data_IF_635185345062
#
_entry.id   IF_635185345062
#
_cell.length_a   1.000
_cell.length_b   1.000
_cell.length_c   1.000
_cell.angle_alpha   90.00
_cell.angle_beta   90.00
_cell.angle_gamma   90.00
#
_symmetry.space_group_name_H-M   'P 1'
#
loop_
_entity.id
_entity.type
_entity.pdbx_description
1 polymer ?
#
# COMPACT_ATOMS: atom_id res chain seq x y z
N UNK A 1 3.04 0.19 -27.74
CA UNK A 1 3.49 1.08 -26.17
C UNK A 1 2.10 1.71 -25.90
N UNK A 2 1.73 1.70 -25.32
CA UNK A 2 0.02 2.47 -24.54
C UNK A 2 1.31 4.17 -24.03
N UNK A 3 1.10 4.94 -24.78
CA UNK A 3 1.66 6.17 -23.88
C UNK A 3 1.18 7.27 -22.79
N UNK A 4 0.91 6.40 -21.76
CA UNK A 4 0.78 6.72 -20.00
C UNK A 4 1.66 8.11 -19.62
N UNK A 5 1.28 8.88 -19.68
CA UNK A 5 2.65 10.00 -19.35
C UNK A 5 2.34 10.24 -17.97
N UNK A 6 3.59 10.72 -17.30
CA UNK A 6 3.11 10.70 -15.53
C UNK A 6 2.71 11.38 -15.08
N UNK A 7 1.76 12.58 -15.99
CA UNK A 7 0.80 13.43 -15.29
C UNK A 7 -0.43 12.31 -15.53
N UNK A 8 -0.46 11.86 -16.21
CA UNK A 8 -1.85 11.11 -16.29
C UNK A 8 -1.85 9.56 -15.06
N UNK A 9 -0.59 9.18 -14.84
CA UNK A 9 -0.30 8.22 -14.29
C UNK A 9 -0.79 8.31 -12.76
N UNK A 10 -0.07 9.80 -12.53
CA UNK A 10 -0.70 10.05 -10.88
C UNK A 10 -2.30 10.29 -10.73
N UNK A 11 -2.77 10.81 -12.01
CA UNK A 11 -4.54 11.18 -12.09
C UNK A 11 -5.12 9.54 -11.96
N UNK A 12 -4.68 8.59 -12.12
CA UNK A 12 -4.49 7.32 -12.47
C UNK A 12 -4.74 6.63 -11.63
N UNK A 13 -3.77 6.78 -10.48
CA UNK A 13 -3.80 6.45 -9.13
C UNK A 13 -4.31 6.85 -8.15
N UNK A 14 -4.57 8.11 -8.10
CA UNK A 14 -5.57 8.86 -7.37
C UNK A 14 -7.51 8.30 -7.75
N UNK A 15 -7.81 8.10 -9.20
CA UNK A 15 -8.59 7.43 -9.56
C UNK A 15 -9.31 5.99 -9.39
N UNK A 16 -8.29 5.02 -9.83
CA UNK A 16 -8.14 3.20 -9.75
C UNK A 16 -6.63 3.05 -8.62
N UNK A 17 -7.37 2.83 -7.49
CA UNK A 17 -6.41 2.98 -6.30
C UNK A 17 -5.19 1.65 -6.61
N UNK A 18 -5.36 0.60 -7.99
CA UNK A 18 -4.50 -0.42 -7.73
C UNK A 18 -4.08 -0.28 -9.53
N UNK A 19 -2.77 -0.53 -9.50
CA UNK A 19 -2.03 -0.77 -10.61
C UNK A 19 -2.86 -1.66 -11.86
N UNK A 20 -3.79 -3.06 -11.25
CA UNK A 20 -4.62 -3.51 -12.13
C UNK A 20 -5.89 -2.90 -12.82
N UNK A 21 -6.21 -1.97 -11.68
CA UNK A 21 -7.42 -1.34 -12.52
C UNK A 21 -6.98 0.15 -13.37
N UNK A 22 -5.86 -0.03 -13.11
CA UNK A 22 -5.23 1.14 -14.50
C UNK A 22 -5.12 0.39 -15.43
N UNK A 23 -4.08 -0.49 -15.58
CA UNK A 23 -4.37 -1.30 -16.79
C UNK A 23 -5.74 -2.09 -17.27
N UNK A 24 -6.32 -2.42 -16.60
CA UNK A 24 -7.51 -2.93 -17.32
C UNK A 24 -8.33 -2.18 -18.31
N UNK A 25 -8.35 -0.16 -17.31
CA UNK A 25 -8.74 0.45 -18.32
C UNK A 25 -8.06 1.09 -19.68
N UNK A 26 -6.45 0.57 -19.45
CA UNK A 26 -5.64 1.11 -20.73
C UNK A 26 -5.42 0.19 -21.58
N UNK A 27 -6.02 -1.40 -21.65
CA UNK A 27 -5.84 -2.55 -22.02
C UNK A 27 -3.91 -3.21 -21.83
N UNK A 28 -3.75 -2.62 -20.63
CA UNK A 28 -2.46 -2.93 -20.60
C UNK A 28 -2.35 -3.91 -19.29
N UNK A 29 -1.26 -4.72 -19.14
CA UNK A 29 -0.94 -5.62 -17.93
C UNK A 29 -1.02 -4.49 -16.94
N UNK A 30 -0.83 -5.09 -15.75
CA UNK A 30 -0.68 -4.70 -14.49
C UNK A 30 0.69 -4.54 -14.11
N UNK A 31 1.23 -5.18 -14.61
CA UNK A 31 3.22 -5.23 -14.90
C UNK A 31 3.49 -3.90 -15.76
N UNK A 32 3.24 -3.73 -16.99
CA UNK A 32 3.27 -2.14 -18.07
C UNK A 32 3.18 -1.38 -16.65
N UNK A 33 2.39 -0.91 -15.95
CA UNK A 33 1.75 0.15 -15.28
C UNK A 33 2.88 -0.16 -14.18
N UNK A 34 3.00 -1.16 -13.66
CA UNK A 34 4.17 -1.12 -12.64
C UNK A 34 5.80 -0.27 -13.12
N UNK A 35 5.99 -0.76 -13.92
CA UNK A 35 7.18 -0.92 -14.71
C UNK A 35 7.23 1.00 -15.25
N UNK A 36 6.11 1.44 -15.49
CA UNK A 36 5.72 2.93 -16.20
C UNK A 36 5.95 3.43 -14.73
N UNK A 37 5.04 3.04 -13.69
CA UNK A 37 5.28 3.91 -12.63
C UNK A 37 7.28 3.82 -11.83
N UNK A 38 7.80 2.75 -12.17
CA UNK A 38 9.33 2.38 -11.40
C UNK A 38 9.71 3.85 -12.43
N UNK A 39 9.90 4.11 -13.76
CA UNK A 39 10.45 4.84 -14.56
C UNK A 39 10.14 6.11 -14.41
N UNK A 40 9.04 6.57 -13.89
CA UNK A 40 8.65 7.91 -13.51
C UNK A 40 8.84 8.10 -11.97
N UNK A 41 9.51 7.11 -11.51
CA UNK A 41 9.40 7.43 -10.05
C UNK A 41 8.26 7.52 -9.01
N UNK A 42 7.28 7.12 -9.28
CA UNK A 42 6.07 7.12 -9.13
C UNK A 42 5.96 5.72 -8.04
N UNK A 43 5.90 5.95 -6.57
CA UNK A 43 5.33 4.94 -5.56
C UNK A 43 3.60 4.23 -5.73
N UNK A 44 3.75 3.30 -4.79
CA UNK A 44 2.36 2.53 -4.87
C UNK A 44 1.35 2.93 -4.11
N UNK A 45 0.33 3.45 -4.44
CA UNK A 45 -0.87 3.98 -3.68
C UNK A 45 -1.12 2.64 -2.46
N UNK A 46 -0.59 1.86 -3.27
CA UNK A 46 -1.13 0.30 -2.31
C UNK A 46 -0.15 -0.12 -1.22
N UNK A 47 0.75 0.31 -1.37
CA UNK A 47 1.51 0.07 -0.07
C UNK A 47 1.77 1.19 0.67
N UNK A 48 1.28 2.02 0.26
CA UNK A 48 0.81 3.60 1.32
C UNK A 48 -0.77 3.48 1.44
N UNK A 49 -0.64 2.66 2.85
CA UNK A 49 -2.70 2.98 3.21
C UNK A 49 -2.36 2.90 4.67
N UNK A 50 -1.71 4.28 4.99
CA UNK A 50 -1.61 4.95 6.50
C UNK A 50 -2.38 4.62 7.44
N UNK A 51 -3.84 4.54 6.78
CA UNK A 51 -5.30 5.06 7.81
C UNK A 51 -5.40 3.31 8.36
N UNK A 52 -5.67 2.69 6.91
CA UNK A 52 -5.57 1.20 7.57
C UNK A 52 -4.30 0.47 8.20
N UNK A 53 -3.22 1.00 8.29
CA UNK A 53 -1.97 0.17 8.93
C UNK A 53 -2.11 0.53 10.27
N UNK A 54 -2.40 2.16 10.22
CA UNK A 54 -2.52 2.48 11.34
C UNK A 54 -3.74 1.74 12.34
N UNK A 55 -4.77 1.53 11.35
CA UNK A 55 -6.12 0.82 12.54
C UNK A 55 -5.90 -0.65 12.42
N UNK A 56 -4.89 -1.39 11.53
CA UNK A 56 -4.72 -2.79 11.89
C UNK A 56 -3.51 -2.63 13.17
N UNK A 57 -2.70 -1.79 12.90
CA UNK A 57 -1.82 -1.70 14.19
C UNK A 57 -2.46 -1.88 15.59
N UNK A 58 -3.31 -0.37 15.74
CA UNK A 58 -4.16 -0.64 16.52
C UNK A 58 -5.34 -1.74 17.10
N UNK A 59 -5.82 -2.33 16.34
CA UNK A 59 -6.50 -3.50 16.80
C UNK A 59 -5.89 -5.08 16.71
N UNK A 60 -4.46 -5.02 16.67
CA UNK A 60 -3.59 -5.56 17.15
C UNK A 60 -3.11 -5.59 18.62
N UNK A 61 -3.20 -4.61 18.67
CA UNK A 61 -2.90 -3.88 20.41
C UNK A 61 -3.65 -4.09 21.26
N UNK A 62 -5.04 -3.98 20.68
CA UNK A 62 -6.66 -4.37 21.71
C UNK A 62 -6.49 -5.80 21.92
N UNK A 63 -5.49 -6.64 20.73
CA UNK A 63 -6.12 -8.15 21.21
C UNK A 63 -6.57 -8.93 19.96
N UNK A 64 -6.91 -8.08 18.99
CA UNK A 64 -7.36 -8.79 17.87
C UNK A 64 -6.15 -9.65 17.25
N UNK A 65 -6.11 -11.27 16.69
CA UNK A 65 -5.06 -11.80 15.87
C UNK A 65 -4.52 -11.55 14.50
N UNK A 66 -3.76 -11.26 14.58
CA UNK A 66 -3.30 -11.49 13.13
C UNK A 66 -4.15 -12.14 11.99
N UNK A 67 -4.25 -13.34 11.93
CA UNK A 67 -5.22 -13.77 11.27
C UNK A 67 -6.33 -13.32 11.18
N UNK A 68 -7.49 -13.12 11.88
CA UNK A 68 -8.66 -12.26 11.60
C UNK A 68 -8.10 -11.01 10.90
N UNK A 69 -7.35 -9.78 11.18
CA UNK A 69 -6.90 -8.65 10.68
C UNK A 69 -6.67 -9.05 9.13
N UNK A 70 -5.93 -10.24 8.85
CA UNK A 70 -5.62 -10.39 7.63
C UNK A 70 -6.80 -10.84 6.97
N UNK A 71 -7.73 -11.59 7.37
CA UNK A 71 -9.17 -11.72 6.74
C UNK A 71 -10.09 -10.63 6.66
N UNK A 72 -10.33 -9.76 8.02
CA UNK A 72 -10.79 -8.16 7.66
C UNK A 72 -10.51 -7.14 6.75
N UNK A 73 -9.16 -7.57 6.70
CA UNK A 73 -8.59 -5.83 5.50
C UNK A 73 -8.39 -6.75 4.10
N UNK A 74 -8.73 -8.09 3.73
CA UNK A 74 -8.73 -9.13 2.52
C UNK A 74 -7.09 -8.99 2.19
N UNK A 75 -6.22 -8.47 3.66
CA UNK A 75 -4.88 -9.25 3.50
C UNK A 75 -4.05 -10.19 3.51
N UNK A 76 -2.99 -10.44 2.82
CA UNK A 76 -1.78 -12.23 3.32
C UNK A 76 -1.80 -12.09 4.41
N UNK A 77 -1.69 -12.88 5.16
CA UNK A 77 -1.03 -13.24 7.04
C UNK A 77 0.30 -12.25 7.09
N UNK A 78 1.25 -12.60 5.62
CA UNK A 78 2.72 -11.93 5.62
C UNK A 78 2.18 -10.64 5.66
N UNK A 79 1.81 -10.35 4.83
CA UNK A 79 1.70 -8.83 4.70
C UNK A 79 0.97 -8.08 5.86
N UNK A 80 -0.41 -8.90 6.59
CA UNK A 80 -0.86 -8.12 7.90
C UNK A 80 0.15 -7.94 9.04
N UNK A 81 1.27 -9.13 9.57
CA UNK A 81 2.18 -8.76 10.60
C UNK A 81 3.51 -8.19 9.98
N UNK A 82 3.88 -7.86 8.46
CA UNK A 82 4.91 -6.77 7.74
C UNK A 82 3.81 -5.40 8.61
N UNK A 83 2.99 -5.24 8.27
CA UNK A 83 2.07 -4.01 8.70
C UNK A 83 2.00 -3.53 10.59
N UNK A 84 2.31 -4.62 10.56
CA UNK A 84 2.13 -4.86 12.10
C UNK A 84 3.62 -4.54 13.09
N UNK A 85 4.79 -5.13 12.02
CA UNK A 85 6.11 -4.83 12.56
C UNK A 85 6.53 -3.30 12.19
N UNK A 86 6.06 -3.43 11.17
CA UNK A 86 6.38 -1.43 10.84
C UNK A 86 5.93 -0.48 11.45
N UNK A 87 5.02 -0.50 11.72
CA UNK A 87 4.40 0.22 12.70
C UNK A 87 4.87 0.05 14.18
N UNK A 88 5.44 -0.89 14.76
CA UNK A 88 5.82 -1.31 16.34
C UNK A 88 7.41 -0.47 15.83
N UNK A 89 8.15 -0.34 14.51
CA UNK A 89 9.59 0.08 14.53
C UNK A 89 9.04 1.47 14.31
N UNK A 90 7.84 1.94 13.71
CA UNK A 90 7.87 3.23 13.94
C UNK A 90 7.40 3.85 15.02
N UNK A 91 6.72 3.34 15.84
CA UNK A 91 6.68 4.12 17.33
C UNK A 91 8.18 3.67 18.14
N UNK A 92 8.64 2.99 18.18
CA UNK A 92 10.17 2.87 18.59
C UNK A 92 11.12 3.94 18.61
N UNK A 93 10.81 4.32 17.24
CA UNK A 93 11.85 5.34 16.57
C UNK A 93 11.34 6.65 16.90
N UNK A 94 10.29 6.93 16.85
CA UNK A 94 9.76 8.10 17.98
C UNK A 94 9.81 8.16 18.94
N UNK A 95 9.66 7.00 19.96
CA UNK A 95 9.88 7.33 21.50
C UNK A 95 11.47 7.59 21.61
N UNK A 96 12.82 7.29 21.00
CA UNK A 96 14.36 7.16 20.61
C UNK A 96 14.64 8.95 20.48
N UNK A 97 13.77 9.60 19.77
CA UNK A 97 13.86 10.84 18.99
C UNK A 97 13.52 11.97 20.36
N UNK A 98 12.78 11.54 20.98
CA UNK A 98 12.58 12.16 21.88
C UNK A 98 13.10 12.44 23.35
N UNK A 99 14.09 11.43 23.32
CA UNK A 99 14.78 11.50 23.88
C UNK A 99 16.54 12.16 24.38
#
# INVERSE_FOLDING_TARGET
>A
MARISKAQLIKLQKKFKTDAAIGEQFGITRQAVHQLRKKYGIESSLADNPERNAEIAKLYEDGTSGTALAKKFKLSISQTYRIINEAKKAAKKSARKKK
#
